data_IF_460358292654
#
_entry.id   IF_460358292654
#
_cell.length_a   1.000
_cell.length_b   1.000
_cell.length_c   1.000
_cell.angle_alpha   90.00
_cell.angle_beta   90.00
_cell.angle_gamma   90.00
#
_symmetry.space_group_name_H-M   'P 1'
#
loop_
_entity.id
_entity.type
_entity.pdbx_description
1 polymer ?
#
# COMPACT_ATOMS: atom_id res chain seq x y z
N UNK A 1 2.31 -1.15 53.76
CA UNK A 1 3.09 -1.27 52.84
C UNK A 1 2.85 -2.13 51.53
N UNK A 2 2.01 -1.42 50.91
CA UNK A 2 1.04 -1.69 49.74
C UNK A 2 1.97 -2.62 48.65
N UNK A 3 1.91 -3.75 48.35
CA UNK A 3 2.90 -4.13 47.34
C UNK A 3 2.24 -3.67 46.22
N UNK A 4 3.51 -3.37 44.85
CA UNK A 4 2.51 -2.87 43.97
C UNK A 4 2.07 -3.76 42.95
N UNK A 5 1.19 -4.20 42.62
CA UNK A 5 0.19 -4.57 41.65
C UNK A 5 1.15 -4.60 40.22
N UNK A 6 1.45 -5.47 39.59
CA UNK A 6 2.38 -5.76 38.83
C UNK A 6 1.36 -6.21 37.56
N UNK A 7 0.83 -5.13 37.03
CA UNK A 7 0.27 -5.10 35.59
C UNK A 7 1.14 -6.14 34.75
N UNK A 8 0.76 -7.26 34.03
CA UNK A 8 1.25 -7.98 33.33
C UNK A 8 1.92 -7.65 32.20
N UNK A 9 2.98 -7.71 31.50
CA UNK A 9 3.34 -7.10 30.40
C UNK A 9 1.99 -7.07 29.07
N UNK A 10 1.67 -6.27 28.65
CA UNK A 10 0.91 -6.32 27.46
C UNK A 10 1.69 -6.71 26.64
N UNK A 11 1.37 -8.26 26.00
CA UNK A 11 2.31 -8.77 25.18
C UNK A 11 1.70 -8.15 23.91
N UNK A 12 3.09 -7.63 23.34
CA UNK A 12 2.79 -6.42 22.30
C UNK A 12 2.77 -7.38 20.58
N UNK A 13 1.25 -6.43 19.89
CA UNK A 13 0.79 -7.02 18.95
C UNK A 13 1.97 -7.39 18.17
N UNK A 14 2.78 -6.71 18.21
CA UNK A 14 3.99 -6.80 17.44
C UNK A 14 4.77 -8.48 17.32
N UNK A 15 4.37 -9.66 18.20
CA UNK A 15 4.49 -10.67 18.48
C UNK A 15 3.90 -11.12 17.02
N UNK A 16 2.76 -10.75 16.90
CA UNK A 16 1.50 -11.56 15.98
C UNK A 16 1.78 -11.43 14.72
N UNK A 17 2.72 -10.37 14.52
CA UNK A 17 3.07 -10.20 12.54
C UNK A 17 5.04 -10.38 12.30
N UNK A 18 4.62 -11.75 12.04
CA UNK A 18 6.12 -12.39 11.52
C UNK A 18 6.47 -11.21 10.57
N UNK A 19 7.78 -10.76 10.59
CA UNK A 19 8.39 -10.24 9.87
C UNK A 19 8.53 -10.73 8.30
N UNK A 20 8.49 -11.94 8.13
CA UNK A 20 9.02 -12.26 6.87
C UNK A 20 7.15 -12.89 6.31
N UNK A 21 6.36 -12.96 7.12
CA UNK A 21 4.96 -13.39 6.71
C UNK A 21 4.53 -12.53 5.90
N UNK A 22 4.68 -11.18 6.21
CA UNK A 22 3.50 -10.24 5.82
C UNK A 22 4.57 -9.86 4.32
N UNK A 23 5.71 -9.90 4.40
CA UNK A 23 6.64 -9.72 3.42
C UNK A 23 6.35 -10.49 2.18
N UNK A 24 6.68 -12.17 2.44
CA UNK A 24 5.91 -13.35 1.93
C UNK A 24 4.80 -12.46 0.73
N UNK A 25 3.74 -12.55 1.51
CA UNK A 25 2.85 -12.49 1.26
C UNK A 25 2.38 -11.20 0.11
N UNK A 26 3.09 -9.58 0.50
CA UNK A 26 3.41 -8.39 -0.08
C UNK A 26 3.85 -9.09 -1.43
N UNK A 27 4.96 -10.19 -1.41
CA UNK A 27 6.01 -10.07 -2.79
C UNK A 27 5.30 -11.06 -3.47
N UNK A 28 4.23 -11.88 -2.77
CA UNK A 28 3.08 -12.93 -3.86
C UNK A 28 2.01 -12.45 -4.67
N UNK A 29 1.49 -11.09 -3.66
CA UNK A 29 0.75 -10.53 -4.46
C UNK A 29 0.98 -9.04 -5.04
N UNK A 30 2.11 -8.59 -4.90
CA UNK A 30 3.12 -7.71 -6.09
C UNK A 30 3.31 -8.42 -7.58
N UNK A 31 4.03 -9.84 -7.35
CA UNK A 31 4.50 -10.75 -8.13
C UNK A 31 2.76 -11.45 -9.25
N UNK A 32 1.80 -11.49 -8.45
CA UNK A 32 0.45 -12.06 -9.19
C UNK A 32 0.11 -11.32 -10.43
N UNK A 33 0.08 -9.81 -9.56
CA UNK A 33 -0.65 -9.00 -9.84
C UNK A 33 0.21 -8.25 -11.25
N UNK A 34 1.61 -8.01 -11.24
CA UNK A 34 2.67 -7.47 -12.20
C UNK A 34 2.78 -8.44 -13.26
N UNK A 35 2.29 -10.08 -13.08
CA UNK A 35 2.15 -11.02 -13.97
C UNK A 35 1.24 -10.81 -14.69
N UNK A 36 -0.05 -10.78 -13.92
CA UNK A 36 -1.60 -10.83 -14.48
C UNK A 36 -1.61 -9.09 -15.80
N UNK A 37 -0.78 -8.45 -15.02
CA UNK A 37 -0.57 -6.71 -16.03
C UNK A 37 -0.14 -7.29 -16.85
N UNK A 38 1.05 -8.34 -16.94
CA UNK A 38 2.21 -8.74 -17.63
C UNK A 38 2.09 -9.31 -19.15
N UNK A 39 0.74 -10.54 -18.59
CA UNK A 39 0.71 -11.14 -19.99
C UNK A 39 -0.62 -10.42 -20.13
N UNK A 40 -1.01 -9.30 -20.20
CA UNK A 40 -2.34 -9.03 -20.84
C UNK A 40 -3.96 -9.56 -20.45
N UNK A 41 -3.82 -10.76 -19.91
CA UNK A 41 -5.18 -11.41 -19.63
C UNK A 41 -6.00 -10.97 -18.89
N UNK A 42 -7.28 -10.83 -19.22
CA UNK A 42 -8.47 -10.00 -18.76
C UNK A 42 -8.99 -11.71 -18.18
N UNK A 43 -9.77 -11.37 -16.83
CA UNK A 43 -11.05 -12.58 -16.64
C UNK A 43 -12.08 -11.52 -16.89
N UNK A 44 -12.66 -12.98 -17.57
CA UNK A 44 -14.06 -11.96 -18.03
C UNK A 44 -14.65 -11.78 -17.09
N UNK A 45 -15.33 -12.23 -15.88
CA UNK A 45 -15.68 -12.34 -15.27
C UNK A 45 -15.56 -11.13 -14.40
N UNK A 46 -14.41 -10.61 -14.20
CA UNK A 46 -14.04 -9.32 -13.45
C UNK A 46 -14.02 -8.27 -14.93
N UNK A 47 -13.25 -8.67 -16.10
CA UNK A 47 -13.85 -7.32 -16.96
C UNK A 47 -15.25 -7.32 -16.85
N UNK A 48 -16.62 -8.36 -16.94
CA UNK A 48 -17.61 -7.24 -16.73
C UNK A 48 -17.88 -6.99 -16.08
N UNK A 49 -17.77 -6.73 -14.57
CA UNK A 49 -17.81 -6.42 -13.19
C UNK A 49 -17.39 -4.97 -13.46
N UNK A 50 -16.42 -4.93 -14.08
CA UNK A 50 -15.49 -3.60 -14.47
C UNK A 50 -15.94 -2.88 -15.01
N UNK A 51 -16.47 -3.13 -16.09
CA UNK A 51 -17.83 -2.44 -17.26
C UNK A 51 -18.00 -1.88 -16.33
N UNK A 52 -19.23 -2.10 -15.17
CA UNK A 52 -20.45 -0.99 -14.51
C UNK A 52 -19.84 -0.02 -13.95
N UNK A 53 -20.40 0.97 -14.11
CA UNK A 53 -20.03 2.30 -13.74
C UNK A 53 -19.97 2.18 -12.35
N UNK A 54 -21.09 1.83 -11.53
CA UNK A 54 -21.19 2.21 -10.14
C UNK A 54 -19.90 1.39 -9.37
N UNK A 55 -19.71 0.02 -10.27
CA UNK A 55 -18.51 -1.16 -9.16
C UNK A 55 -17.43 -0.37 -9.67
N UNK A 56 -16.86 0.66 -10.69
CA UNK A 56 -15.87 0.97 -11.10
C UNK A 56 -15.68 2.38 -9.87
N UNK A 57 -16.62 3.15 -9.77
CA UNK A 57 -16.40 4.59 -8.85
C UNK A 57 -16.77 4.17 -7.62
N UNK A 58 -16.90 2.83 -6.59
CA UNK A 58 -17.37 2.36 -5.79
C UNK A 58 -15.79 1.58 -5.69
N UNK A 59 -15.14 0.99 -6.48
CA UNK A 59 -13.90 0.01 -6.45
C UNK A 59 -12.49 1.43 -6.21
N UNK A 60 -12.51 2.80 -6.94
CA UNK A 60 -11.86 3.35 -7.59
C UNK A 60 -11.75 4.55 -5.66
N UNK A 61 -13.41 4.71 -5.57
CA UNK A 61 -12.84 5.18 -4.07
C UNK A 61 -12.38 4.13 -2.99
N UNK A 62 -12.94 2.75 -2.90
CA UNK A 62 -12.21 2.26 -2.14
C UNK A 62 -10.73 1.96 -1.86
N UNK A 63 -10.21 2.11 -3.51
CA UNK A 63 -8.87 2.58 -3.64
C UNK A 63 -7.84 3.91 -3.45
N UNK A 64 -9.17 4.95 -2.88
CA UNK A 64 -8.54 6.01 -2.59
C UNK A 64 -8.18 6.14 -1.19
N UNK A 65 -9.54 5.66 -0.83
CA UNK A 65 -9.21 5.47 0.80
C UNK A 65 -8.26 4.64 1.37
N UNK A 66 -8.11 3.28 0.81
CA UNK A 66 -6.53 2.84 1.23
C UNK A 66 -5.44 3.44 0.84
N UNK A 67 -5.35 4.16 -0.16
CA UNK A 67 -4.11 5.17 -0.36
C UNK A 67 -4.10 5.99 0.61
N UNK A 68 -5.14 6.75 1.22
CA UNK A 68 -5.81 7.63 2.50
C UNK A 68 -5.20 7.14 3.51
N UNK A 69 -5.31 5.83 4.05
CA UNK A 69 -5.00 5.45 5.01
C UNK A 69 -3.32 5.13 4.94
N UNK A 70 -2.97 4.97 3.91
CA UNK A 70 -1.43 4.47 4.07
C UNK A 70 -0.70 6.22 4.68
N UNK A 71 -1.60 7.10 4.38
CA UNK A 71 -1.07 8.32 4.38
C UNK A 71 -0.91 8.91 5.96
N UNK A 72 -1.88 7.99 6.75
CA UNK A 72 -2.30 8.31 8.63
C UNK A 72 -0.87 8.51 8.96
N UNK A 73 0.12 6.36 8.84
CA UNK A 73 1.18 6.93 9.89
C UNK A 73 2.28 7.48 9.44
N UNK A 74 2.34 8.02 8.15
CA UNK A 74 2.87 8.87 7.58
C UNK A 74 2.69 10.45 8.66
N UNK A 75 1.91 11.20 8.76
CA UNK A 75 0.91 12.12 8.74
C UNK A 75 1.33 11.89 10.73
N UNK A 76 0.99 11.37 11.14
CA UNK A 76 1.29 10.65 12.90
C UNK A 76 2.53 11.14 13.16
N UNK A 77 3.60 10.39 12.27
CA UNK A 77 4.81 10.75 12.35
C UNK A 77 5.61 12.22 12.42
N UNK A 78 5.14 12.77 11.65
CA UNK A 78 5.27 14.29 11.26
C UNK A 78 4.97 14.79 11.88
N UNK A 79 3.55 14.90 12.68
CA UNK A 79 3.18 15.58 13.76
C UNK A 79 3.44 15.43 14.97
N UNK A 80 4.37 14.34 15.12
CA UNK A 80 5.15 14.19 16.81
C UNK A 80 3.41 13.17 17.52
N UNK A 81 2.76 13.14 16.99
CA UNK A 81 2.06 12.66 17.72
C UNK A 81 2.19 10.61 17.64
N UNK A 82 2.06 10.41 18.71
CA UNK A 82 2.47 8.80 19.45
C UNK A 82 2.20 7.68 18.57
N UNK A 83 2.99 7.29 17.78
CA UNK A 83 3.26 6.00 16.92
C UNK A 83 3.24 4.64 18.01
N UNK A 84 1.96 4.13 17.98
CA UNK A 84 2.12 2.50 18.67
C UNK A 84 2.85 1.56 17.12
N UNK A 85 3.10 0.86 17.82
CA UNK A 85 4.17 -0.67 16.79
C UNK A 85 2.99 -1.37 15.71
N UNK A 86 1.13 -1.35 16.47
CA UNK A 86 0.43 -1.74 16.05
C UNK A 86 -0.27 -0.80 14.25
N UNK A 87 0.37 0.76 14.53
CA UNK A 87 -0.43 1.22 13.33
C UNK A 87 1.10 0.77 11.95
N UNK A 88 2.02 0.62 12.37
CA UNK A 88 3.13 0.52 11.43
C UNK A 88 2.57 -1.00 10.88
N UNK A 89 2.37 -1.91 11.34
CA UNK A 89 2.51 -3.20 11.70
C UNK A 89 0.87 -3.07 10.34
N UNK A 90 -0.12 -2.38 11.03
CA UNK A 90 -1.33 -2.17 9.76
C UNK A 90 -0.90 -1.75 8.59
N UNK A 91 -0.05 -0.93 8.60
CA UNK A 91 0.35 0.37 7.41
C UNK A 91 1.33 -1.08 6.45
N UNK A 92 2.23 -1.57 6.93
CA UNK A 92 2.96 -3.11 6.28
C UNK A 92 1.97 -4.05 5.48
N UNK A 93 0.58 -4.32 6.53
CA UNK A 93 -0.48 -4.90 6.34
C UNK A 93 -0.90 -4.88 5.23
N UNK A 94 -1.55 -3.41 5.44
CA UNK A 94 -2.68 -3.06 4.17
C UNK A 94 -2.21 -2.83 2.98
N UNK A 95 -0.79 -1.83 3.02
CA UNK A 95 0.46 -1.88 2.49
C UNK A 95 0.72 -3.24 1.15
N UNK A 96 0.68 -4.07 1.71
CA UNK A 96 0.89 -5.73 0.53
C UNK A 96 -0.83 -5.79 0.61
N UNK A 97 -2.14 -5.72 0.44
CA UNK A 97 -2.95 -5.88 0.50
C UNK A 97 -3.39 -4.55 -1.17
N UNK A 98 -2.94 -3.42 -1.32
CA UNK A 98 -2.94 -2.19 -1.77
C UNK A 98 -2.58 -2.78 -3.57
N UNK A 99 -1.74 -3.78 -4.01
CA UNK A 99 -1.72 -4.59 -5.33
C UNK A 99 -2.92 -5.02 -5.52
N UNK A 100 -3.80 -5.84 -5.01
CA UNK A 100 -5.03 -6.61 -5.13
C UNK A 100 -6.17 -5.65 -5.83
N UNK A 101 -5.96 -4.64 -4.97
CA UNK A 101 -7.36 -3.26 -4.60
C UNK A 101 -7.11 -2.95 -5.89
N UNK A 102 -5.98 -3.02 -6.86
CA UNK A 102 -5.31 -2.48 -7.89
C UNK A 102 -5.95 -3.23 -9.54
N UNK A 103 -5.46 -5.00 -8.86
CA UNK A 103 -6.16 -5.43 -9.96
C UNK A 103 -7.64 -5.70 -10.28
N UNK A 104 -8.17 -5.65 -8.98
CA UNK A 104 -9.58 -5.30 -9.10
C UNK A 104 -10.65 -3.93 -9.59
N UNK A 105 -9.69 -3.13 -9.49
CA UNK A 105 -10.34 -1.46 -10.11
C UNK A 105 -9.69 -1.62 -11.68
N UNK A 106 -8.71 -2.03 -12.20
CA UNK A 106 -8.06 -1.54 -13.36
C UNK A 106 -8.19 -2.76 -14.32
N UNK A 107 -9.30 -2.40 -15.10
CA UNK A 107 -9.64 -3.24 -16.69
C UNK A 107 -8.37 -3.39 -17.46
N UNK A 108 -8.13 -2.37 -17.91
CA UNK A 108 -6.63 -1.85 -19.19
C UNK A 108 -6.10 -1.13 -18.61
N UNK A 109 -4.74 -1.41 -19.04
CA UNK A 109 -3.48 -0.63 -19.00
C UNK A 109 -3.46 0.73 -20.37
N UNK A 110 -4.53 0.95 -21.40
CA UNK A 110 -4.35 1.46 -22.71
C UNK A 110 -4.00 2.96 -22.65
N UNK A 111 -4.49 4.09 -21.44
CA UNK A 111 -4.26 4.85 -20.84
C UNK A 111 -2.67 5.20 -20.67
N UNK A 112 -1.89 5.90 -20.85
CA UNK A 112 -0.66 5.73 -20.88
C UNK A 112 -0.42 6.47 -19.22
N UNK A 113 -1.34 7.54 -18.64
CA UNK A 113 -1.46 7.86 -17.33
C UNK A 113 -1.70 7.13 -16.18
N UNK A 114 -3.39 6.26 -16.72
CA UNK A 114 -3.30 5.05 -15.40
C UNK A 114 -1.97 3.85 -15.53
N UNK A 115 -1.90 3.93 -17.10
CA UNK A 115 -0.29 2.62 -16.85
C UNK A 115 0.33 3.33 -15.63
N UNK A 116 0.63 4.71 -15.64
CA UNK A 116 1.74 5.26 -15.06
C UNK A 116 1.67 5.42 -13.78
N UNK A 117 0.20 5.50 -12.95
CA UNK A 117 -0.48 5.22 -12.07
C UNK A 117 -0.16 4.04 -11.17
N UNK A 118 -0.36 2.93 -11.85
CA UNK A 118 -0.26 1.92 -11.36
C UNK A 118 0.87 1.27 -10.99
N UNK A 119 2.22 1.29 -12.33
CA UNK A 119 3.18 1.26 -11.89
C UNK A 119 3.66 2.26 -10.65
N UNK A 120 3.29 3.53 -10.05
CA UNK A 120 3.89 4.01 -9.30
C UNK A 120 3.67 3.42 -7.88
N UNK A 121 2.44 3.34 -8.01
CA UNK A 121 1.70 2.02 -6.58
C UNK A 121 2.53 0.83 -6.77
N UNK A 122 2.82 -0.09 -7.78
CA UNK A 122 3.18 -1.18 -7.63
C UNK A 122 4.75 -0.76 -6.93
N UNK A 123 5.53 -0.47 -7.50
CA UNK A 123 7.04 0.46 -7.54
C UNK A 123 7.00 1.15 -5.86
N UNK A 124 5.84 1.65 -5.53
CA UNK A 124 5.96 2.02 -3.93
C UNK A 124 5.58 0.95 -3.09
N UNK A 125 4.48 -0.05 -3.52
CA UNK A 125 4.17 -1.44 -2.28
C UNK A 125 5.68 -2.04 -2.71
N UNK A 126 6.53 -2.38 -3.59
CA UNK A 126 7.83 -3.25 -3.51
C UNK A 126 9.10 -2.68 -2.71
N UNK A 127 8.72 -0.87 -2.79
CA UNK A 127 9.67 -0.26 -1.71
C UNK A 127 9.26 -0.34 -0.55
N UNK A 128 8.25 -0.64 -0.29
CA UNK A 128 7.06 -0.79 1.10
C UNK A 128 8.17 -2.07 1.43
N UNK A 129 7.64 -2.97 1.22
CA UNK A 129 8.53 -4.46 1.41
C UNK A 129 9.72 -4.69 1.76
N UNK A 130 10.40 -4.13 0.57
CA UNK A 130 12.04 -3.87 0.59
C UNK A 130 12.56 -2.62 1.86
N UNK A 131 11.78 -2.79 2.98
CA UNK A 131 12.49 -1.96 4.13
C UNK A 131 13.55 -2.53 4.89
N UNK A 132 14.03 -1.93 5.72
CA UNK A 132 15.46 -2.12 6.69
C UNK A 132 15.09 -3.44 7.32
N UNK A 133 13.81 -3.74 8.01
CA UNK A 133 13.54 -5.10 8.74
C UNK A 133 13.75 -6.12 7.44
N UNK A 134 13.60 -6.00 6.33
CA UNK A 134 13.11 -7.56 5.73
C UNK A 134 14.46 -7.46 5.18
N UNK A 135 15.66 -6.25 4.50
CA UNK A 135 16.70 -6.11 3.72
C UNK A 135 17.89 -5.81 4.46
N UNK A 136 17.79 -5.80 6.09
CA UNK A 136 18.84 -5.88 7.24
C UNK A 136 20.05 -5.08 7.09
N UNK A 137 19.55 -4.14 6.05
CA UNK A 137 20.45 -2.86 5.97
C UNK A 137 20.61 -1.68 6.44
N UNK A 138 21.97 -1.55 7.43
CA UNK A 138 21.35 -1.01 8.71
C UNK A 138 22.27 0.61 8.15
N UNK A 139 22.87 1.16 7.38
CA UNK A 139 23.36 2.24 6.92
C UNK A 139 22.47 3.12 6.95
N UNK A 140 22.66 4.50 7.26
CA UNK A 140 22.08 5.85 7.70
C UNK A 140 21.42 5.95 6.44
N UNK A 141 22.36 6.27 5.55
CA UNK A 141 22.47 6.84 3.99
C UNK A 141 20.84 5.79 3.42
N UNK A 142 21.06 4.49 3.52
CA UNK A 142 19.85 3.53 2.70
C UNK A 142 18.57 3.78 3.30
N UNK A 143 18.76 4.02 4.90
CA UNK A 143 17.17 4.44 5.51
C UNK A 143 16.63 5.99 4.83
N UNK A 144 17.29 6.95 4.55
CA UNK A 144 17.11 8.20 4.23
C UNK A 144 16.46 7.77 3.00
N UNK A 145 17.20 7.19 1.64
CA UNK A 145 17.45 7.56 1.02
C UNK A 145 16.08 6.04 0.30
N UNK A 146 16.17 5.06 0.82
CA UNK A 146 14.45 4.28 1.48
C UNK A 146 13.17 5.25 1.48
N UNK A 147 13.63 5.77 2.61
CA UNK A 147 12.57 6.67 3.61
C UNK A 147 12.26 7.62 2.56
N UNK A 148 12.85 8.60 1.34
CA UNK A 148 12.53 9.70 0.92
C UNK A 148 12.13 9.12 -0.90
N UNK A 149 12.53 7.92 -0.87
CA UNK A 149 11.93 7.26 -2.77
C UNK A 149 10.27 6.97 -2.57
N UNK A 150 10.26 5.89 -0.85
CA UNK A 150 8.97 5.69 -0.52
C UNK A 150 7.82 6.76 -0.23
N UNK A 151 8.31 8.00 0.34
CA UNK A 151 7.50 8.97 0.49
C UNK A 151 7.29 9.68 -0.56
N UNK A 152 8.31 9.77 -1.91
CA UNK A 152 8.15 10.56 -3.16
C UNK A 152 7.28 9.75 -3.99
N UNK A 153 7.47 8.75 -4.00
CA UNK A 153 6.63 7.48 -4.80
C UNK A 153 4.84 8.38 -4.44
N UNK A 154 4.88 7.56 -3.17
CA UNK A 154 3.41 8.17 -2.45
C UNK A 154 2.93 9.17 -2.78
N UNK A 155 3.91 10.42 -2.41
CA UNK A 155 3.24 11.61 -3.10
C UNK A 155 2.63 11.36 -4.65
N UNK A 156 3.80 10.99 -5.34
CA UNK A 156 3.47 11.16 -7.09
C UNK A 156 1.87 10.17 -7.42
N UNK A 157 1.92 9.28 -6.52
CA UNK A 157 0.81 8.00 -6.86
C UNK A 157 -0.91 8.51 -6.16
N UNK A 158 -0.42 9.18 -4.88
CA UNK A 158 -1.49 10.19 -4.54
C UNK A 158 -2.03 11.44 -5.76
N UNK A 159 -1.28 12.41 -6.39
CA UNK A 159 -1.43 13.36 -7.13
C UNK A 159 -1.63 12.64 -8.24
N UNK A 160 -1.21 11.86 -8.88
CA UNK A 160 -1.79 10.77 -10.08
C UNK A 160 -3.61 10.06 -10.10
N UNK A 161 -3.30 9.76 -8.52
CA UNK A 161 -4.99 9.32 -8.36
C UNK A 161 -6.14 10.81 -8.74
N UNK A 162 -5.52 11.24 -7.84
CA UNK A 162 -6.57 12.54 -7.93
C UNK A 162 -6.66 13.57 -9.16
N UNK A 163 -5.59 13.51 -9.82
CA UNK A 163 -5.56 13.74 -11.47
C UNK A 163 -6.53 12.91 -12.34
N UNK A 164 -6.44 11.27 -12.21
CA UNK A 164 -7.38 10.55 -12.68
C UNK A 164 -8.76 10.20 -12.21
N UNK A 165 -8.94 11.14 -11.09
CA UNK A 165 -10.64 11.38 -10.99
C UNK A 165 -10.86 12.57 -11.67
N UNK A 166 -10.53 13.36 -11.05
CA UNK A 166 -10.05 14.84 -12.12
C UNK A 166 -10.71 14.37 -13.96
N UNK A 167 -9.62 13.61 -14.27
CA UNK A 167 -10.01 13.04 -16.08
C UNK A 167 -11.25 12.63 -15.94
N UNK A 168 -11.39 11.16 -15.14
CA UNK A 168 -12.77 10.45 -15.22
C UNK A 168 -13.64 11.27 -15.15
N UNK A 169 -14.11 11.61 -14.04
CA UNK A 169 -15.28 12.87 -14.12
C UNK A 169 -15.83 14.17 -14.36
N UNK A 170 -14.61 14.55 -14.95
CA UNK A 170 -14.74 16.05 -15.99
C UNK A 170 -14.62 15.73 -17.10
N UNK A 171 -13.72 15.06 -18.19
CA UNK A 171 -13.47 14.76 -19.28
C UNK A 171 -14.03 12.90 -19.94
#
# INVERSE_FOLDING_TARGET
>A
MSKPVQTPPSQSISALINPKGYAVFGFFSLLFVAAWFGMGYQWEWLAEIQENTLYKQLSGVALLALILQQWRFGLRRFTGQDFTIGFMDNHKLIGCVLPIFILFHIRDLGVAYQRMLAIVILVNCLTGILNVEILQIRKPFFHNAWMASHIGLATIGLTLAIYHIYVVYLY
#
